data_IF_143901282537
#
_entry.id   IF_143901282537
#
_cell.length_a   1.000
_cell.length_b   1.000
_cell.length_c   1.000
_cell.angle_alpha   90.00
_cell.angle_beta   90.00
_cell.angle_gamma   90.00
#
_symmetry.space_group_name_H-M   'P 1'
#
loop_
_entity.id
_entity.type
_entity.pdbx_description
1 polymer ?
#
# COMPACT_ATOMS: atom_id res chain seq x y z
N UNK A 1 -11.21 8.01 18.20
CA UNK A 1 -10.43 8.65 17.48
C UNK A 1 -11.03 10.02 17.27
N UNK A 2 -9.93 10.86 17.87
CA UNK A 2 -9.55 12.52 18.65
C UNK A 2 -8.44 13.19 18.59
N UNK A 3 -7.55 13.28 17.26
CA UNK A 3 -6.59 13.92 17.52
C UNK A 3 -6.25 13.98 15.82
N UNK A 4 -7.24 14.43 14.71
CA UNK A 4 -6.99 14.32 13.57
C UNK A 4 -6.89 15.87 12.77
N UNK A 5 -7.26 16.99 13.68
CA UNK A 5 -7.61 18.20 13.04
C UNK A 5 -6.30 19.39 12.07
N UNK A 6 -5.18 18.91 12.50
CA UNK A 6 -4.22 19.71 11.76
C UNK A 6 -3.16 18.91 11.02
N UNK A 7 -3.42 17.41 11.35
CA UNK A 7 -2.47 16.10 10.43
C UNK A 7 -2.88 16.20 9.09
N UNK A 8 -1.91 16.40 8.25
CA UNK A 8 -1.83 16.01 6.54
C UNK A 8 -2.66 14.99 6.39
N UNK A 9 -3.53 14.85 5.73
CA UNK A 9 -4.58 13.75 5.06
C UNK A 9 -4.79 14.40 3.45
N UNK A 10 -4.29 13.07 2.81
CA UNK A 10 -4.49 13.40 1.25
C UNK A 10 -5.34 12.09 1.03
N UNK A 11 -6.25 12.43 0.41
CA UNK A 11 -7.29 11.40 -0.45
C UNK A 11 -7.45 11.13 -2.03
N UNK A 12 -7.29 10.25 -2.40
CA UNK A 12 -7.49 9.83 -3.80
C UNK A 12 -6.20 10.21 -4.60
N UNK A 13 -4.93 9.69 -3.50
CA UNK A 13 -3.67 10.10 -4.80
C UNK A 13 -2.98 9.57 -5.38
N UNK A 14 -3.15 10.30 -6.87
CA UNK A 14 -2.14 9.37 -7.92
C UNK A 14 -0.66 9.26 -6.94
N UNK A 15 -0.12 8.00 -7.68
CA UNK A 15 1.46 7.24 -7.31
C UNK A 15 1.90 6.91 -8.62
N UNK A 16 2.88 7.07 -9.05
CA UNK A 16 3.80 6.60 -10.30
C UNK A 16 4.69 6.19 -9.92
N UNK A 17 5.70 5.54 -10.05
CA UNK A 17 7.56 5.34 -10.18
C UNK A 17 7.85 4.33 -11.18
N UNK A 18 8.73 4.55 -11.90
CA UNK A 18 9.48 3.56 -12.39
C UNK A 18 10.69 2.69 -11.71
N UNK A 19 10.51 1.29 -11.51
CA UNK A 19 11.54 0.35 -11.02
C UNK A 19 12.14 -0.73 -12.06
N UNK A 20 13.13 -1.07 -12.52
CA UNK A 20 13.60 -2.35 -13.69
C UNK A 20 13.14 -2.06 -14.77
N UNK A 21 12.99 -0.41 -15.57
CA UNK A 21 12.39 0.00 -17.00
C UNK A 21 10.91 -0.48 -16.62
N UNK A 22 9.71 -0.66 -15.68
CA UNK A 22 8.59 -0.99 -15.93
C UNK A 22 7.97 0.59 -14.90
N UNK A 23 7.21 0.96 -15.36
CA UNK A 23 6.24 1.88 -14.76
C UNK A 23 5.18 1.03 -14.08
N UNK A 24 5.24 1.70 -12.44
CA UNK A 24 4.17 1.16 -11.50
C UNK A 24 3.40 2.46 -11.24
N UNK A 25 2.27 2.18 -11.55
CA UNK A 25 1.04 3.29 -11.51
C UNK A 25 0.22 2.91 -10.38
N UNK A 26 -0.20 3.73 -9.71
CA UNK A 26 -1.93 3.50 -8.81
C UNK A 26 -2.08 4.71 -8.30
N UNK A 27 -4.00 4.46 -7.61
CA UNK A 27 -3.99 5.33 -6.76
C UNK A 27 -4.59 5.16 -5.39
N UNK A 28 -3.76 5.63 -4.61
CA UNK A 28 -4.41 5.56 -3.41
C UNK A 28 -5.30 6.34 -2.24
N UNK A 29 -6.26 5.32 -1.92
CA UNK A 29 -7.32 6.04 -1.28
C UNK A 29 -7.22 7.00 -0.38
N UNK A 30 -6.25 6.96 1.07
CA UNK A 30 -6.09 7.49 1.75
C UNK A 30 -4.86 7.39 2.29
N UNK A 31 -4.46 9.08 2.28
CA UNK A 31 -2.44 8.82 3.34
C UNK A 31 -2.77 9.95 3.94
N UNK A 32 -2.33 9.28 5.56
CA UNK A 32 -2.57 10.30 6.88
C UNK A 32 -1.11 10.24 7.52
N UNK A 33 -0.37 11.55 8.35
CA UNK A 33 0.68 11.47 8.52
C UNK A 33 0.91 11.25 10.55
N UNK A 34 1.05 10.46 11.11
CA UNK A 34 1.61 10.15 12.50
C UNK A 34 2.49 11.29 13.35
N UNK A 35 2.15 10.82 14.39
CA UNK A 35 2.80 11.92 15.36
C UNK A 35 4.59 12.10 15.14
N UNK A 36 4.82 10.94 14.67
CA UNK A 36 6.50 11.30 14.74
C UNK A 36 6.71 11.55 13.04
N UNK A 37 6.28 12.09 12.04
CA UNK A 37 6.15 12.31 10.91
C UNK A 37 6.34 11.18 9.61
N UNK A 38 5.99 9.89 10.37
CA UNK A 38 5.55 8.99 9.34
C UNK A 38 4.44 9.17 8.61
N UNK A 39 3.99 8.07 7.46
CA UNK A 39 2.87 8.27 6.74
C UNK A 39 2.37 6.75 7.02
N UNK A 40 1.13 7.22 6.87
CA UNK A 40 0.47 5.42 6.94
C UNK A 40 -0.28 5.87 5.64
N UNK A 41 -0.82 4.38 5.09
CA UNK A 41 -1.46 4.49 3.49
C UNK A 41 -2.48 3.68 4.43
N UNK A 42 -4.19 4.01 3.92
CA UNK A 42 -5.16 3.47 4.01
C UNK A 42 -5.36 3.12 2.81
N UNK A 43 -5.99 2.04 3.04
CA UNK A 43 -6.70 1.14 1.15
C UNK A 43 -8.62 0.20 1.82
N UNK A 44 -9.28 0.79 1.32
CA UNK A 44 -11.09 0.39 1.66
C UNK A 44 -10.89 -0.50 0.62
N UNK A 45 -11.83 -1.77 1.57
CA UNK A 45 -12.28 -2.40 0.58
C UNK A 45 -13.69 -3.17 1.15
N UNK A 46 -13.73 -3.39 -0.20
CA UNK A 46 -15.35 -4.21 -0.12
C UNK A 46 -15.36 -5.80 -0.35
N UNK A 47 -14.53 -6.25 -0.34
CA UNK A 47 -14.90 -7.60 -0.04
C UNK A 47 -15.59 -8.39 1.03
N UNK A 48 -16.37 -9.04 0.89
CA UNK A 48 -16.90 -9.96 2.07
C UNK A 48 -15.90 -10.94 2.34
N UNK A 49 -15.59 -10.78 3.71
CA UNK A 49 -15.33 -11.99 4.57
C UNK A 49 -15.80 -12.17 5.80
N UNK A 50 -15.99 -13.30 6.34
CA UNK A 50 -16.82 -13.67 7.26
C UNK A 50 -16.16 -13.47 8.26
N UNK A 51 -15.12 -12.99 8.81
CA UNK A 51 -14.82 -12.49 10.44
C UNK A 51 -13.27 -11.82 10.15
N UNK A 52 -12.46 -11.50 11.60
CA UNK A 52 -11.37 -10.60 11.38
C UNK A 52 -10.50 -11.87 10.96
N UNK A 53 -10.38 -13.35 11.06
CA UNK A 53 -9.44 -14.35 10.69
C UNK A 53 -9.46 -14.39 8.97
N UNK A 54 -10.58 -14.48 8.45
CA UNK A 54 -10.43 -14.06 7.30
C UNK A 54 -10.00 -13.33 6.00
N UNK A 55 -10.27 -11.99 7.07
CA UNK A 55 -9.91 -10.66 6.73
C UNK A 55 -8.23 -10.79 6.52
N UNK A 56 -7.73 -11.26 7.94
CA UNK A 56 -6.27 -11.28 8.12
C UNK A 56 -5.75 -12.01 6.36
N UNK A 57 -6.21 -12.90 6.47
CA UNK A 57 -6.11 -13.71 5.37
C UNK A 57 -5.79 -13.38 4.00
N UNK A 58 -6.90 -12.93 3.67
CA UNK A 58 -7.32 -12.07 3.13
C UNK A 58 -6.27 -10.78 2.71
N UNK A 59 -5.73 -10.22 3.32
CA UNK A 59 -4.73 -9.22 3.54
C UNK A 59 -3.51 -9.64 2.91
N UNK A 60 -2.95 -10.59 2.92
CA UNK A 60 -2.00 -11.23 2.27
C UNK A 60 -1.92 -10.90 0.66
N UNK A 61 -3.12 -11.24 0.39
CA UNK A 61 -2.95 -10.60 -1.04
C UNK A 61 -2.87 -9.63 -1.45
N UNK A 62 -3.05 -8.50 -0.35
CA UNK A 62 -2.80 -6.85 -0.90
C UNK A 62 -1.58 -6.72 -0.81
N UNK A 63 -0.65 -7.37 0.04
CA UNK A 63 0.48 -6.94 0.61
C UNK A 63 1.61 -6.38 -0.44
N UNK A 64 1.90 -7.04 -1.29
CA UNK A 64 2.43 -6.46 -2.97
C UNK A 64 2.58 -5.12 -3.24
N UNK A 65 0.98 -4.77 -3.11
CA UNK A 65 0.21 -3.74 -3.69
C UNK A 65 0.34 -2.34 -2.62
N UNK A 66 0.27 -3.11 -1.29
CA UNK A 66 0.03 -1.66 -0.33
C UNK A 66 2.09 -1.58 -0.40
N UNK A 67 2.62 -2.28 -0.35
CA UNK A 67 3.81 -2.15 -0.33
C UNK A 67 4.57 -1.28 -1.12
N UNK A 68 4.08 -1.43 -2.89
CA UNK A 68 4.17 -0.76 -3.69
C UNK A 68 3.52 0.76 -3.60
N UNK A 69 2.32 1.47 -2.93
CA UNK A 69 2.04 2.47 -2.73
C UNK A 69 2.76 2.76 -1.58
N UNK A 70 3.23 2.35 -0.57
CA UNK A 70 4.52 2.55 0.28
C UNK A 70 5.59 3.62 0.22
N UNK A 71 5.85 2.28 -0.97
CA UNK A 71 7.55 2.59 -1.98
C UNK A 71 7.29 3.70 -2.92
N UNK A 72 5.69 4.09 -3.64
CA UNK A 72 6.07 5.23 -4.19
C UNK A 72 6.08 6.88 -3.68
N UNK A 73 5.36 6.77 -2.19
CA UNK A 73 5.16 7.61 -1.25
C UNK A 73 6.69 7.70 -0.60
N UNK A 74 7.69 7.01 -0.49
CA UNK A 74 8.86 7.02 0.13
C UNK A 74 9.65 7.46 -0.99
N UNK A 75 9.48 7.14 -2.13
CA UNK A 75 9.95 7.59 -2.97
C UNK A 75 9.95 9.41 -3.61
N UNK A 76 8.88 9.63 -3.41
CA UNK A 76 8.51 11.57 -3.99
C UNK A 76 8.20 11.67 -2.50
N UNK A 77 8.54 11.53 -1.30
CA UNK A 77 8.11 12.38 -0.85
C UNK A 77 9.96 12.21 -0.02
N UNK A 78 10.25 10.96 0.56
CA UNK A 78 11.74 11.13 1.27
C UNK A 78 11.15 10.57 2.53
N UNK A 79 9.87 10.60 2.92
CA UNK A 79 9.76 10.25 4.38
C UNK A 79 9.13 8.78 4.57
N UNK A 80 9.44 8.55 5.87
CA UNK A 80 9.07 6.58 6.08
C UNK A 80 7.47 6.32 6.03
N UNK A 81 7.23 5.33 5.13
CA UNK A 81 5.59 4.48 5.33
C UNK A 81 6.33 3.73 6.71
N UNK A 82 5.57 3.32 7.42
CA UNK A 82 5.29 3.07 8.95
C UNK A 82 4.42 1.48 8.41
N UNK A 83 3.44 1.90 8.05
CA UNK A 83 2.13 1.29 8.01
C UNK A 83 1.27 1.01 6.91
N UNK A 84 0.99 0.32 6.18
CA UNK A 84 -0.36 0.37 5.57
C UNK A 84 -1.53 -0.56 6.28
N UNK A 85 -3.00 -0.34 5.69
CA UNK A 85 -4.01 -0.44 6.72
C UNK A 85 -4.71 -0.84 5.60
N UNK A 86 -5.48 -1.89 5.75
CA UNK A 86 -7.16 -2.35 5.14
C UNK A 86 -8.11 -2.38 5.73
N UNK A 87 -9.09 -1.47 5.04
CA UNK A 87 -10.06 -1.15 6.06
C UNK A 87 -11.36 -1.94 4.70
N UNK A 88 -11.76 -3.14 5.53
CA UNK A 88 -12.88 -4.31 5.06
C UNK A 88 -14.17 -3.41 5.62
N UNK A 89 -15.05 -3.15 4.93
CA UNK A 89 -16.16 -2.11 4.51
C UNK A 89 -17.29 -3.13 5.43
N UNK A 90 -17.51 -4.02 4.85
CA UNK A 90 -18.68 -5.14 4.99
C UNK A 90 -18.45 -5.66 6.32
N UNK A 91 -17.61 -6.25 6.52
CA UNK A 91 -17.30 -6.44 8.36
C UNK A 91 -16.91 -6.00 9.26
N UNK A 92 -16.78 -4.41 8.90
CA UNK A 92 -15.94 -3.19 9.68
C UNK A 92 -14.75 -3.37 10.42
N UNK A 93 -13.93 -4.25 9.80
CA UNK A 93 -12.56 -4.92 10.28
C UNK A 93 -11.49 -3.97 10.15
N UNK A 94 -10.70 -3.63 10.67
CA UNK A 94 -9.33 -2.79 10.02
C UNK A 94 -8.09 -3.68 10.46
N UNK A 95 -7.21 -4.32 9.19
CA UNK A 95 -5.99 -4.71 9.20
C UNK A 95 -4.74 -4.20 9.27
N UNK A 96 -3.94 -3.27 10.39
CA UNK A 96 -2.65 -2.90 9.95
C UNK A 96 -1.77 -3.99 9.93
N UNK A 97 -0.74 -3.83 8.43
CA UNK A 97 0.15 -4.40 8.03
C UNK A 97 1.23 -3.35 8.38
N UNK A 98 2.88 -3.79 8.65
CA UNK A 98 3.84 -3.24 8.65
C UNK A 98 4.64 -3.11 7.37
N UNK A 99 5.01 -1.84 6.77
CA UNK A 99 6.29 -1.69 5.75
C UNK A 99 7.25 -2.05 6.08
N UNK A 100 7.56 -3.34 6.60
CA UNK A 100 8.47 -4.21 6.82
C UNK A 100 9.15 -4.68 5.47
N UNK A 101 10.69 -5.34 5.89
CA UNK A 101 11.18 -5.71 5.47
C UNK A 101 10.88 -6.93 4.10
N UNK A 102 9.63 -7.58 4.82
CA UNK A 102 8.88 -8.57 3.90
C UNK A 102 7.94 -7.88 3.00
N UNK A 103 7.14 -7.10 3.11
CA UNK A 103 6.63 -6.31 2.53
C UNK A 103 7.82 -5.55 1.25
N UNK A 104 8.48 -4.88 1.05
CA UNK A 104 9.76 -4.65 0.39
C UNK A 104 9.70 -5.40 -0.44
N UNK A 105 10.20 -6.76 0.39
CA UNK A 105 10.49 -7.75 -0.78
C UNK A 105 9.66 -8.24 -1.66
N UNK A 106 7.71 -7.98 -0.68
CA UNK A 106 6.62 -8.02 -1.89
C UNK A 106 6.61 -7.44 -3.50
N UNK A 107 7.08 -6.25 -2.76
CA UNK A 107 7.14 -5.21 -4.03
C UNK A 107 8.10 -5.60 -4.63
N UNK A 108 9.41 -6.08 -4.35
CA UNK A 108 10.72 -5.85 -5.65
C UNK A 108 10.26 -7.48 -6.07
N UNK A 109 9.43 -8.71 -5.79
CA UNK A 109 9.51 -9.64 -6.44
C UNK A 109 7.92 -9.34 -7.63
N UNK A 110 7.39 -8.31 -6.96
CA UNK A 110 6.24 -7.79 -8.29
C UNK A 110 6.87 -7.25 -9.27
N UNK A 111 7.34 -6.38 -8.91
CA UNK A 111 8.45 -5.34 -9.91
C UNK A 111 9.52 -6.85 -10.83
N UNK A 112 10.30 -7.31 -10.12
CA UNK A 112 11.05 -8.36 -11.01
C UNK A 112 10.12 -8.86 -12.04
N UNK A 113 8.99 -9.71 -11.44
CA UNK A 113 7.93 -10.55 -12.21
C UNK A 113 7.39 -9.79 -13.36
N UNK A 114 7.05 -8.59 -13.48
CA UNK A 114 6.47 -7.83 -14.52
C UNK A 114 7.76 -7.32 -15.28
N UNK A 115 9.09 -6.95 -14.63
CA UNK A 115 9.78 -6.91 -15.90
C UNK A 115 10.61 -7.85 -17.12
N UNK A 116 10.49 -9.34 -15.82
CA UNK A 116 10.78 -10.74 -16.48
C UNK A 116 9.58 -10.59 -17.57
N UNK A 117 8.52 -10.40 -17.55
CA UNK A 117 7.53 -10.59 -18.02
C UNK A 117 7.22 -9.80 -19.56
N UNK A 118 7.85 -8.71 -19.67
CA UNK A 118 8.34 -7.25 -20.52
C UNK A 118 9.43 -7.69 -21.12
N UNK A 119 10.60 -8.65 -20.99
CA UNK A 119 11.61 -8.76 -21.51
C UNK A 119 11.48 -10.05 -22.63
N UNK A 120 9.84 -10.78 -21.92
CA UNK A 120 9.54 -11.74 -22.71
C UNK A 120 8.99 -11.45 -24.07
N UNK A 121 8.15 -10.15 -23.86
CA UNK A 121 7.34 -9.92 -25.28
C UNK A 121 8.41 -9.66 -26.50
N UNK A 122 7.93 -9.87 -27.67
CA UNK A 122 8.93 -9.83 -29.01
C UNK A 122 7.86 -8.48 -29.57
N UNK A 123 9.49 -7.66 -29.82
CA UNK A 123 9.17 -6.04 -30.11
C UNK A 123 7.97 -6.28 -31.78
#
# INVERSE_FOLDING_TARGET
>A
MRRAKDRRVLRETPVAFVANGVTVEGQIDLVYEEDDASLVVVDFKTDAVADEAGARERAEDYRAQLALYARALELATGRTVRDTVLLFLAPGVEIRIPHDERAREAAASAIAAAADSRAQRPR
#
